data_IF_227814985004
#
_entry.id   IF_227814985004
#
_cell.length_a   1.000
_cell.length_b   1.000
_cell.length_c   1.000
_cell.angle_alpha   90.00
_cell.angle_beta   90.00
_cell.angle_gamma   90.00
#
_symmetry.space_group_name_H-M   'P 1'
#
loop_
_entity.id
_entity.type
_entity.pdbx_description
1 polymer ?
#
# COMPACT_ATOMS: atom_id res chain seq x y z
N UNK A 1 18.19 -19.20 1.90
CA UNK A 1 16.91 -19.33 1.43
C UNK A 1 16.92 -18.27 0.07
N UNK A 2 16.69 -18.94 -1.06
CA UNK A 2 16.87 -17.95 -2.42
C UNK A 2 15.92 -17.68 -2.58
N UNK A 3 16.19 -16.09 -2.18
CA UNK A 3 15.18 -14.72 -2.62
C UNK A 3 15.45 -15.19 -4.35
N UNK A 4 14.46 -15.98 -5.06
CA UNK A 4 14.49 -15.28 -6.61
C UNK A 4 13.93 -13.64 -6.50
N UNK A 5 15.50 -13.21 -6.74
CA UNK A 5 14.93 -11.56 -7.16
C UNK A 5 14.12 -11.20 -8.49
N UNK A 6 13.08 -11.40 -8.59
CA UNK A 6 11.87 -11.03 -9.51
C UNK A 6 12.23 -9.60 -9.47
N UNK A 7 13.38 -9.64 -10.92
CA UNK A 7 13.81 -8.32 -11.43
C UNK A 7 12.67 -8.08 -11.98
N UNK A 8 12.22 -6.59 -11.06
CA UNK A 8 11.17 -5.79 -11.56
C UNK A 8 11.07 -4.94 -13.14
N UNK A 9 10.24 -5.04 -13.56
CA UNK A 9 10.10 -5.17 -15.11
C UNK A 9 9.57 -3.47 -15.05
N UNK A 10 10.19 -2.93 -16.41
CA UNK A 10 9.19 -1.49 -17.03
C UNK A 10 8.02 -1.85 -16.81
N UNK A 11 7.49 -0.78 -16.23
CA UNK A 11 5.97 0.12 -16.91
C UNK A 11 5.59 0.01 -18.29
N UNK A 12 4.77 -0.13 -18.69
CA UNK A 12 4.20 0.66 -20.14
C UNK A 12 2.66 1.20 -19.64
N UNK A 13 3.28 2.49 -20.25
CA UNK A 13 1.68 3.64 -19.76
C UNK A 13 0.84 3.11 -20.71
N UNK A 14 -0.37 2.78 -19.99
CA UNK A 14 -1.47 3.27 -20.48
C UNK A 14 -2.05 4.79 -21.24
N UNK A 15 -1.97 4.72 -22.77
CA UNK A 15 -2.93 5.90 -23.24
C UNK A 15 -4.07 6.47 -22.92
N UNK A 16 -4.66 4.94 -22.82
CA UNK A 16 -6.58 4.97 -22.41
C UNK A 16 -6.88 4.94 -20.72
N UNK A 17 -5.74 5.11 -19.99
CA UNK A 17 -5.66 5.02 -18.76
C UNK A 17 -6.74 5.45 -17.85
N UNK A 18 -8.27 5.10 -17.63
CA UNK A 18 -8.86 6.40 -16.81
C UNK A 18 -8.67 5.95 -15.05
N UNK A 19 -8.43 7.64 -14.76
CA UNK A 19 -8.38 7.14 -12.92
C UNK A 19 -9.50 6.70 -12.43
N UNK A 20 -8.81 6.39 -11.07
CA UNK A 20 -9.91 5.22 -10.24
C UNK A 20 -11.24 6.63 -9.68
N UNK A 21 -11.96 6.29 -10.28
CA UNK A 21 -13.40 7.21 -9.56
C UNK A 21 -13.41 7.39 -8.02
N UNK A 22 -13.60 8.90 -8.07
CA UNK A 22 -13.37 9.17 -5.89
C UNK A 22 -14.42 9.52 -5.50
N UNK A 23 -15.33 8.79 -4.69
CA UNK A 23 -16.67 8.85 -3.58
C UNK A 23 -16.80 9.94 -2.64
N UNK A 24 -17.91 10.80 -2.11
CA UNK A 24 -17.58 11.43 -1.40
C UNK A 24 -16.59 10.80 -0.07
N UNK A 25 -17.35 9.62 0.17
CA UNK A 25 -17.23 8.57 1.39
C UNK A 25 -15.21 8.22 0.90
N UNK A 26 -14.78 8.57 0.13
CA UNK A 26 -13.69 6.89 -0.34
C UNK A 26 -12.26 8.05 0.36
N UNK A 27 -12.14 6.86 1.23
CA UNK A 27 -10.52 7.04 1.82
C UNK A 27 -9.03 7.04 0.73
N UNK A 28 -9.08 8.68 0.71
CA UNK A 28 -7.57 8.42 -0.25
C UNK A 28 -6.53 8.83 0.48
N UNK A 29 -5.35 8.06 0.24
CA UNK A 29 -4.06 7.91 0.85
C UNK A 29 -3.30 8.70 -0.20
N UNK A 30 -2.55 10.02 0.07
CA UNK A 30 -1.17 10.63 -0.60
C UNK A 30 -0.31 10.45 -0.10
N UNK A 31 0.97 10.03 -1.44
CA UNK A 31 1.99 9.73 -1.13
C UNK A 31 2.88 11.01 -1.79
N UNK A 32 2.87 12.14 -1.51
CA UNK A 32 3.52 13.03 -2.26
C UNK A 32 1.97 13.24 -3.08
N UNK A 33 2.45 13.25 -4.59
CA UNK A 33 1.72 13.36 -5.80
C UNK A 33 1.10 12.16 -6.30
N UNK A 34 1.20 10.92 -6.18
CA UNK A 34 0.52 9.68 -6.00
C UNK A 34 -0.16 9.24 -4.94
N UNK A 35 -1.70 9.55 -5.55
CA UNK A 35 -2.94 9.78 -4.20
C UNK A 35 -3.70 8.24 -4.87
N UNK A 36 -4.55 7.64 -3.79
CA UNK A 36 -4.75 5.97 -4.16
C UNK A 36 -5.90 6.12 -3.43
N UNK A 37 -6.94 5.44 -4.48
CA UNK A 37 -8.05 5.25 -3.26
C UNK A 37 -8.17 3.89 -2.59
N UNK A 38 -8.34 3.98 -1.29
CA UNK A 38 -8.23 3.00 -0.31
C UNK A 38 -9.32 2.36 -0.43
N UNK A 39 -9.93 2.87 -0.21
CA UNK A 39 -11.47 2.14 0.08
C UNK A 39 -11.73 1.20 -1.79
N UNK A 40 -11.17 1.57 -2.83
CA UNK A 40 -11.09 0.59 -3.95
C UNK A 40 -10.43 -0.53 -3.45
N UNK A 41 -8.83 0.02 -3.17
CA UNK A 41 -8.26 -1.19 -3.20
C UNK A 41 -8.76 -2.26 -1.52
N UNK A 42 -9.38 -1.68 -1.01
CA UNK A 42 -10.21 -2.71 0.08
C UNK A 42 -11.53 -3.52 -0.21
N UNK A 43 -12.16 -2.83 -0.99
CA UNK A 43 -13.06 -3.35 -1.85
C UNK A 43 -12.81 -4.62 -2.98
N UNK A 44 -11.25 -3.96 -3.72
CA UNK A 44 -10.94 -5.19 -4.80
C UNK A 44 -9.88 -6.41 -4.09
N UNK A 45 -9.53 -6.66 -2.53
CA UNK A 45 -9.01 -7.64 -1.85
C UNK A 45 -10.84 -8.53 -1.52
N UNK A 46 -11.14 -7.49 -1.14
CA UNK A 46 -12.53 -8.46 -0.30
C UNK A 46 -12.82 -9.53 -1.89
N UNK A 47 -12.93 -8.59 -2.75
CA UNK A 47 -13.47 -8.91 -4.20
C UNK A 47 -12.55 -10.14 -4.73
N UNK A 48 -11.15 -10.27 -4.50
CA UNK A 48 -10.17 -10.88 -5.11
C UNK A 48 -9.17 -11.72 -4.33
N UNK A 49 -9.99 -12.85 -3.03
CA UNK A 49 -8.99 -12.80 -2.17
C UNK A 49 -7.75 -13.65 -2.30
N UNK A 50 -7.84 -15.09 -3.28
CA UNK A 50 -6.60 -15.52 -3.82
C UNK A 50 -5.94 -14.43 -4.98
N UNK A 51 -6.08 -13.88 -5.06
CA UNK A 51 -5.13 -12.94 -6.07
C UNK A 51 -4.19 -11.92 -4.96
N UNK A 52 -4.49 -11.62 -3.81
CA UNK A 52 -4.17 -11.13 -2.84
C UNK A 52 -3.63 -11.79 -1.40
N UNK A 53 -2.71 -12.72 -1.37
CA UNK A 53 -2.88 -13.79 -0.45
C UNK A 53 -2.98 -12.75 1.07
N UNK A 54 -3.53 -13.09 1.95
CA UNK A 54 -2.95 -12.50 3.34
C UNK A 54 -1.64 -12.65 3.88
N UNK A 55 -0.79 -12.23 4.61
CA UNK A 55 0.73 -13.13 4.48
C UNK A 55 1.26 -12.22 6.61
N UNK A 56 1.95 -12.93 6.84
CA UNK A 56 2.73 -12.26 7.90
C UNK A 56 3.84 -11.85 7.90
N UNK A 57 3.65 -10.28 8.38
CA UNK A 57 4.89 -9.36 8.25
C UNK A 57 5.47 -9.02 9.45
N UNK A 58 7.11 -9.03 9.97
CA UNK A 58 7.47 -8.62 11.20
C UNK A 58 7.39 -6.97 11.17
N UNK A 59 6.50 -6.86 11.96
CA UNK A 59 6.27 -5.23 12.94
C UNK A 59 7.45 -3.94 12.19
N UNK A 60 8.60 -4.68 12.96
CA UNK A 60 9.57 -3.95 13.02
C UNK A 60 10.67 -3.78 11.28
N UNK A 61 10.06 -4.64 10.45
CA UNK A 61 10.17 -4.46 9.03
C UNK A 61 9.47 -3.49 8.03
N UNK A 62 8.28 -3.07 8.94
CA UNK A 62 7.60 -2.08 7.83
C UNK A 62 7.01 -1.40 8.85
N UNK A 63 7.99 -0.45 9.88
CA UNK A 63 7.21 0.39 10.91
C UNK A 63 8.37 1.40 10.65
N UNK A 64 8.17 2.44 10.56
CA UNK A 64 9.18 3.48 9.65
C UNK A 64 8.91 4.83 10.90
N UNK A 65 8.21 4.96 11.98
CA UNK A 65 8.23 5.69 12.42
C UNK A 65 7.13 6.53 12.44
N UNK A 66 6.13 6.86 13.10
CA UNK A 66 5.07 7.77 12.35
C UNK A 66 4.77 9.34 13.52
N UNK A 67 4.84 10.36 12.94
CA UNK A 67 5.60 11.59 12.80
C UNK A 67 4.10 12.41 13.59
N UNK A 68 3.11 11.81 13.66
CA UNK A 68 2.12 12.16 14.80
C UNK A 68 1.25 10.83 14.68
N UNK A 69 1.44 10.31 15.96
CA UNK A 69 0.25 9.44 17.05
C UNK A 69 -0.50 10.46 17.91
N UNK A 70 -2.09 10.52 17.29
CA UNK A 70 -2.56 11.05 18.48
C UNK A 70 -3.06 9.72 19.19
N UNK A 71 -2.71 10.32 20.47
CA UNK A 71 -2.83 8.61 21.53
C UNK A 71 -4.33 8.84 21.75
N UNK A 72 -4.69 9.23 21.56
CA UNK A 72 -6.52 9.44 22.03
C UNK A 72 -7.33 8.32 21.34
N UNK A 73 -7.09 7.96 20.50
CA UNK A 73 -7.42 6.70 19.72
C UNK A 73 -6.89 5.23 19.29
N UNK A 74 -6.10 4.82 20.14
CA UNK A 74 -4.95 3.40 20.27
C UNK A 74 -6.14 2.58 21.00
N UNK A 75 -6.70 2.76 22.32
CA UNK A 75 -7.62 1.71 22.82
C UNK A 75 -8.67 0.86 21.86
N UNK A 76 -8.96 1.53 20.97
CA UNK A 76 -10.41 0.74 19.96
C UNK A 76 -9.61 0.21 19.02
N UNK A 77 -8.09 0.19 18.31
CA UNK A 77 -7.73 -0.04 17.45
C UNK A 77 -7.33 -1.67 17.24
N UNK A 78 -8.46 -2.49 16.38
CA UNK A 78 -8.03 -3.33 16.33
C UNK A 78 -6.94 -4.30 15.22
N UNK A 79 -6.28 -4.83 16.15
CA UNK A 79 -4.96 -4.86 15.35
C UNK A 79 -5.24 -6.23 14.70
N UNK A 80 -6.35 -7.15 14.67
CA UNK A 80 -6.29 -8.14 14.22
C UNK A 80 -6.78 -8.01 12.50
N UNK A 81 -7.12 -6.57 11.82
CA UNK A 81 -7.40 -6.19 10.74
C UNK A 81 -6.43 -5.97 10.31
N UNK A 82 -6.42 -6.65 9.08
CA UNK A 82 -4.55 -6.43 7.79
C UNK A 82 -4.58 -5.09 7.77
N UNK A 83 -2.96 -4.93 7.95
CA UNK A 83 -2.38 -3.42 7.23
C UNK A 83 -2.66 -3.79 5.66
N UNK A 84 -2.39 -2.99 4.93
CA UNK A 84 -2.24 -3.00 3.34
C UNK A 84 -0.57 -2.38 3.11
N UNK A 85 -0.08 -2.57 2.33
CA UNK A 85 0.96 -2.60 2.14
C UNK A 85 1.32 -2.56 0.10
N UNK A 86 1.35 -1.22 -0.66
CA UNK A 86 1.93 -1.04 -1.52
C UNK A 86 3.05 -0.79 -2.15
N UNK A 87 3.42 -1.51 -2.98
CA UNK A 87 5.12 -1.73 -3.95
C UNK A 87 5.40 -0.09 -4.85
N UNK A 88 5.45 1.39 -3.74
CA UNK A 88 5.73 2.50 -4.38
C UNK A 88 6.99 2.23 -5.18
N UNK A 89 8.04 1.54 -5.10
CA UNK A 89 9.21 1.38 -6.06
C UNK A 89 9.47 -0.07 -6.01
N UNK A 90 10.51 -0.75 -7.41
CA UNK A 90 10.89 -1.64 -7.33
C UNK A 90 11.16 -2.76 -6.13
N UNK A 91 10.71 -3.52 -5.43
CA UNK A 91 10.98 -4.26 -4.40
C UNK A 91 10.97 -3.33 -2.54
N UNK A 92 10.35 -1.70 -2.98
CA UNK A 92 10.05 -1.18 -2.13
C UNK A 92 8.45 -0.98 -1.41
N UNK A 93 8.22 -0.76 -0.38
CA UNK A 93 7.11 -1.20 -0.25
C UNK A 93 6.86 -0.30 1.29
N UNK A 94 5.66 0.91 0.97
CA UNK A 94 5.05 1.99 2.21
C UNK A 94 3.76 0.90 2.80
N UNK A 95 3.45 1.61 3.80
CA UNK A 95 2.52 1.50 4.16
C UNK A 95 1.28 1.83 4.10
N UNK A 96 0.11 2.03 3.29
CA UNK A 96 -0.67 2.87 2.82
C UNK A 96 -2.22 2.79 3.39
N UNK A 97 -2.53 1.92 4.02
CA UNK A 97 -3.49 1.67 5.28
C UNK A 97 -3.29 0.75 6.21
N UNK A 98 -3.42 0.91 7.60
CA UNK A 98 -3.54 0.22 9.00
C UNK A 98 -2.18 0.88 9.89
N UNK A 99 -1.62 2.46 9.56
CA UNK A 99 -0.56 2.87 10.14
C UNK A 99 -1.14 3.06 11.67
N UNK A 100 -2.20 3.44 12.28
CA UNK A 100 -2.77 2.96 13.58
C UNK A 100 -2.35 1.84 14.23
N UNK A 101 -2.92 0.57 12.99
CA UNK A 101 -2.77 -1.12 13.94
C UNK A 101 -1.36 -0.96 13.51
N UNK A 102 -0.46 -0.31 12.58
CA UNK A 102 1.11 -0.73 12.77
C UNK A 102 1.69 -0.14 14.39
N UNK A 103 1.45 1.10 14.57
CA UNK A 103 1.88 1.54 15.97
C UNK A 103 1.52 1.38 16.89
N UNK A 104 0.09 0.64 16.81
CA UNK A 104 -0.42 -0.03 18.65
C UNK A 104 0.31 -1.41 18.46
N UNK A 105 0.57 -2.04 17.38
CA UNK A 105 1.33 -3.78 17.17
C UNK A 105 2.89 -3.26 18.12
N UNK A 106 3.33 -2.04 17.25
CA UNK A 106 4.75 -2.07 17.48
C UNK A 106 4.90 -1.40 19.09
N UNK A 107 4.09 -0.90 19.46
CA UNK A 107 4.20 0.09 21.23
C UNK A 107 3.97 -1.88 22.15
N UNK A 108 2.86 -2.01 21.78
CA UNK A 108 2.64 -3.44 22.61
C UNK A 108 3.39 -5.05 22.18
N UNK A 109 4.94 -4.91 21.46
CA UNK A 109 5.88 -5.57 21.14
C UNK A 109 5.41 -6.58 20.65
N UNK A 110 4.18 -6.60 19.65
CA UNK A 110 3.43 -7.86 18.71
C UNK A 110 5.15 -7.67 17.50
N UNK A 111 5.49 -8.99 17.45
CA UNK A 111 6.57 -9.30 16.20
C UNK A 111 5.99 -9.21 14.79
N UNK A 112 4.59 -9.32 15.02
CA UNK A 112 4.37 -10.03 13.38
C UNK A 112 2.51 -9.02 13.28
N UNK A 113 2.34 -8.51 11.84
CA UNK A 113 1.02 -8.45 11.81
C UNK A 113 0.95 -9.12 10.32
N UNK A 114 -0.57 -9.03 10.47
CA UNK A 114 -1.02 -9.44 8.88
C UNK A 114 -0.91 -8.53 8.05
N UNK A 115 -0.86 -9.06 6.88
CA UNK A 115 -0.69 -7.55 5.69
C UNK A 115 -1.28 -8.41 4.13
N UNK A 116 -1.95 -7.30 3.62
CA UNK A 116 -1.98 -7.64 2.19
C UNK A 116 -0.81 -6.64 1.45
N UNK A 117 -0.08 -7.40 1.13
CA UNK A 117 0.82 -7.14 -0.09
C UNK A 117 0.52 -6.65 -1.78
N UNK A 118 0.60 -5.44 -1.97
CA UNK A 118 0.62 -5.33 -3.69
C UNK A 118 1.48 -5.10 -4.48
N UNK A 119 1.62 -5.47 -4.97
CA UNK A 119 2.65 -5.35 -6.05
C UNK A 119 2.20 -4.08 -7.25
N UNK A 120 2.78 -3.64 -7.78
CA UNK A 120 2.82 -2.27 -8.80
C UNK A 120 1.17 -2.57 -9.73
N UNK A 121 1.16 -3.69 -10.75
CA UNK A 121 0.04 -4.01 -11.25
C UNK A 121 -1.31 -4.17 -10.70
N UNK A 122 -1.51 -4.62 -9.45
CA UNK A 122 -2.39 -4.95 -8.99
C UNK A 122 -2.98 -3.33 -7.97
N UNK A 123 -1.74 -2.45 -7.95
CA UNK A 123 -2.34 -1.32 -7.22
C UNK A 123 -2.43 0.22 -8.18
N UNK A 124 -2.00 0.30 -9.25
CA UNK A 124 -1.46 1.64 -9.71
C UNK A 124 -3.03 2.17 -10.43
N UNK A 125 -3.86 0.96 -10.75
CA UNK A 125 -5.02 0.64 -11.46
C UNK A 125 -6.02 2.10 -10.28
N UNK A 126 -5.63 2.23 -8.71
CA UNK A 126 -6.73 3.03 -7.90
C UNK A 126 -5.71 4.58 -7.75
N UNK A 127 -5.16 4.56 -8.71
CA UNK A 127 -4.43 6.36 -8.39
C UNK A 127 -5.78 7.33 -9.21
N UNK A 128 -5.50 8.08 -8.79
CA UNK A 128 -7.18 9.06 -8.81
C UNK A 128 -6.96 10.53 -9.92
N UNK A 129 -5.65 10.47 -10.23
CA UNK A 129 -5.29 11.07 -11.87
C UNK A 129 -4.07 10.82 -12.50
N UNK A 130 -4.76 10.75 -13.70
CA UNK A 130 -3.52 10.68 -14.73
C UNK A 130 -2.73 11.24 -14.54
N UNK A 131 -2.47 12.44 -14.24
CA UNK A 131 -0.89 12.92 -13.58
C UNK A 131 -0.32 11.94 -13.04
N UNK A 132 -0.45 11.82 -11.75
CA UNK A 132 -0.10 10.95 -10.73
C UNK A 132 0.30 9.23 -11.28
N UNK A 133 -0.61 8.69 -12.38
CA UNK A 133 -0.43 7.74 -13.31
C UNK A 133 0.59 7.94 -14.19
N UNK A 134 0.88 9.03 -14.94
CA UNK A 134 1.87 9.18 -15.93
C UNK A 134 3.07 9.15 -14.91
N UNK A 135 3.54 10.16 -13.88
CA UNK A 135 4.50 10.34 -13.33
C UNK A 135 5.08 9.19 -12.39
N UNK A 136 4.02 8.45 -11.86
CA UNK A 136 4.21 6.77 -11.55
C UNK A 136 4.97 6.14 -12.33
N UNK A 137 4.51 5.82 -13.20
CA UNK A 137 5.28 5.18 -14.29
C UNK A 137 6.92 5.40 -14.56
N UNK A 138 7.06 7.16 -14.81
CA UNK A 138 8.15 7.35 -15.36
C UNK A 138 9.16 7.32 -14.02
N UNK A 139 8.45 7.19 -13.19
CA UNK A 139 9.39 7.15 -11.44
C UNK A 139 9.35 6.13 -11.25
N UNK A 140 8.97 4.71 -11.06
CA UNK A 140 9.24 3.19 -11.56
C UNK A 140 10.26 3.36 -12.22
N UNK A 141 10.14 3.31 -13.54
CA UNK A 141 11.12 2.86 -14.58
C UNK A 141 12.00 3.71 -14.36
N UNK A 142 12.58 4.47 -13.97
CA UNK A 142 13.72 5.50 -13.48
C UNK A 142 14.76 4.88 -11.93
N UNK A 143 13.94 4.04 -11.63
CA UNK A 143 14.35 3.24 -10.42
C UNK A 143 15.09 1.84 -11.01
N UNK A 144 14.76 1.07 -12.28
CA UNK A 144 15.16 -0.25 -12.70
C UNK A 144 16.15 0.27 -13.23
N UNK A 145 17.60 0.79 -12.91
CA UNK A 145 18.62 0.94 -13.72
C UNK A 145 19.54 -0.39 -12.99
#
# INVERSE_FOLDING_TARGET
MNRVRQTAQKLKSDTMFKPCPVDIEDEIYPNGIFEFNITKIIDYIQKNPDSIPLESVLVTDVYNGFSSVNESYMEDVKISRPIILAEIAPGQYNVIDGNHRLEKAYRMGIKNIQAHRLNVNQHIKFLISKKAYTTYIEYWNSKLK
#
